data_IF_705399771302
#
_entry.id   IF_705399771302
#
_cell.length_a   1.000
_cell.length_b   1.000
_cell.length_c   1.000
_cell.angle_alpha   90.00
_cell.angle_beta   90.00
_cell.angle_gamma   90.00
#
_symmetry.space_group_name_H-M   'P 1'
#
loop_
_entity.id
_entity.type
_entity.pdbx_description
1 polymer ?
#
# COMPACT_ATOMS: atom_id res chain seq x y z
N UNK A 1 -1.28 21.50 6.52
CA UNK A 1 -2.33 21.49 5.50
C UNK A 1 -3.67 22.05 5.69
N UNK A 2 -3.94 23.38 5.87
CA UNK A 2 -4.74 24.20 6.58
C UNK A 2 -6.08 24.34 5.74
N UNK A 3 -7.19 24.65 6.33
CA UNK A 3 -8.61 24.64 6.09
C UNK A 3 -8.34 25.62 4.45
N UNK A 4 -7.76 26.77 5.01
CA UNK A 4 -7.79 27.14 3.95
C UNK A 4 -7.05 26.51 2.83
N UNK A 5 -6.23 25.83 2.35
CA UNK A 5 -5.71 25.11 1.56
C UNK A 5 -6.48 23.82 1.20
N UNK A 6 -7.65 23.43 1.48
CA UNK A 6 -8.51 22.27 1.56
C UNK A 6 -9.39 22.88 0.66
N UNK A 7 -9.89 24.37 0.78
CA UNK A 7 -10.85 24.74 0.59
C UNK A 7 -10.66 25.00 -1.07
N UNK A 8 -9.13 25.96 -1.10
CA UNK A 8 -8.64 26.48 -2.90
C UNK A 8 -8.73 25.15 -3.40
N UNK A 9 -7.80 23.76 -2.87
CA UNK A 9 -8.04 22.35 -3.61
C UNK A 9 -9.57 22.37 -4.09
N UNK A 10 -10.76 22.41 -3.57
CA UNK A 10 -11.75 21.89 -3.35
C UNK A 10 -12.33 22.98 -4.09
N UNK A 11 -12.13 24.20 -4.31
CA UNK A 11 -13.18 24.88 -5.63
C UNK A 11 -12.64 25.04 -6.93
N UNK A 12 -10.67 24.69 -6.86
CA UNK A 12 -9.99 24.02 -7.94
C UNK A 12 -10.83 22.84 -9.01
N UNK A 13 -11.42 21.60 -8.27
CA UNK A 13 -11.83 20.61 -8.35
C UNK A 13 -13.63 20.59 -9.07
N UNK A 14 -13.74 21.44 -8.59
CA UNK A 14 -15.26 21.83 -8.74
C UNK A 14 -15.80 22.40 -9.55
N UNK A 15 -15.88 22.07 -11.01
CA UNK A 15 -16.68 23.30 -11.92
C UNK A 15 -18.36 23.23 -12.16
N UNK A 16 -18.30 24.64 -11.80
CA UNK A 16 -19.66 25.60 -11.18
C UNK A 16 -20.60 24.87 -12.74
N UNK A 17 -20.00 24.76 -13.50
CA UNK A 17 -21.08 24.21 -14.87
C UNK A 17 -21.58 22.92 -14.99
N UNK A 18 -21.42 22.34 -14.25
CA UNK A 18 -22.03 20.89 -13.94
C UNK A 18 -22.79 20.85 -12.99
N UNK A 19 -24.22 20.11 -12.47
CA UNK A 19 -24.84 19.81 -11.50
C UNK A 19 -23.83 18.72 -10.42
N UNK A 20 -23.75 18.81 -9.59
CA UNK A 20 -23.11 17.38 -8.74
C UNK A 20 -24.43 16.93 -7.82
N UNK A 21 -24.60 16.08 -7.83
CA UNK A 21 -24.94 15.11 -6.29
C UNK A 21 -24.07 15.77 -5.24
N UNK A 22 -24.79 15.78 -3.80
CA UNK A 22 -24.24 15.83 -2.42
C UNK A 22 -23.11 14.77 -2.25
N UNK A 23 -23.62 13.30 -2.73
CA UNK A 23 -22.24 12.39 -2.52
C UNK A 23 -21.03 12.67 -3.28
N UNK A 24 -21.60 13.27 -4.96
CA UNK A 24 -20.02 13.40 -5.61
C UNK A 24 -19.28 14.54 -4.97
N UNK A 25 -20.26 15.75 -4.72
CA UNK A 25 -19.24 16.98 -3.74
C UNK A 25 -18.61 16.51 -2.73
N UNK A 26 -19.00 15.39 -1.84
CA UNK A 26 -18.39 14.65 -0.66
C UNK A 26 -17.22 13.92 -1.11
N UNK A 27 -17.03 13.36 -2.02
CA UNK A 27 -16.29 12.63 -2.25
C UNK A 27 -14.86 13.54 -2.95
N UNK A 28 -15.19 14.78 -3.80
CA UNK A 28 -14.20 15.79 -4.32
C UNK A 28 -13.60 16.31 -2.87
N UNK A 29 -14.44 16.68 -2.52
CA UNK A 29 -14.45 17.17 -0.76
C UNK A 29 -13.36 16.41 0.47
N UNK A 30 -13.35 15.28 0.18
CA UNK A 30 -12.98 14.27 0.90
C UNK A 30 -11.82 13.73 -0.06
N UNK A 31 -11.26 14.04 -1.41
CA UNK A 31 -10.43 13.66 -1.88
C UNK A 31 -9.19 15.19 -2.03
N UNK A 32 -9.58 16.36 -1.71
CA UNK A 32 -8.62 17.57 -1.53
C UNK A 32 -8.35 17.75 0.08
N UNK A 33 -9.72 16.63 1.31
CA UNK A 33 -8.85 16.91 2.11
C UNK A 33 -7.80 16.29 2.41
N UNK A 34 -7.31 14.81 1.56
CA UNK A 34 -6.40 13.78 1.75
C UNK A 34 -5.14 14.24 1.35
N UNK A 35 -4.94 15.72 1.18
CA UNK A 35 -3.81 16.09 0.56
C UNK A 35 -3.37 15.42 -0.67
N UNK A 36 -1.99 15.67 -1.34
CA UNK A 36 -1.84 15.14 -2.71
C UNK A 36 -1.12 13.61 -2.40
N UNK A 37 -1.81 13.38 -1.18
CA UNK A 37 -1.19 11.45 -1.24
C UNK A 37 -2.08 10.95 -2.37
N UNK A 38 -1.21 11.16 -3.67
CA UNK A 38 -1.91 10.22 -4.87
C UNK A 38 -1.90 9.25 -4.91
N UNK A 39 -3.15 9.14 -5.29
CA UNK A 39 -4.07 7.72 -5.41
C UNK A 39 -5.16 7.78 -6.22
N UNK A 40 -5.19 8.59 -7.15
CA UNK A 40 -6.25 8.35 -7.94
C UNK A 40 -5.98 7.59 -8.92
N UNK A 41 -6.63 6.63 -9.54
CA UNK A 41 -6.97 5.89 -10.64
C UNK A 41 -6.11 5.53 -11.38
N UNK A 42 -6.07 4.21 -11.62
CA UNK A 42 -5.64 3.82 -13.27
C UNK A 42 -4.80 3.81 -14.20
N UNK A 43 -3.48 4.43 -13.50
CA UNK A 43 -2.19 4.08 -14.53
C UNK A 43 -1.44 3.09 -13.58
N UNK A 44 -0.42 2.44 -13.98
CA UNK A 44 0.62 2.01 -12.82
C UNK A 44 1.77 2.86 -12.61
N UNK A 45 1.64 3.88 -11.89
CA UNK A 45 2.59 4.52 -11.00
C UNK A 45 3.21 3.53 -10.41
N UNK A 46 4.62 3.20 -10.58
CA UNK A 46 5.62 2.08 -9.82
C UNK A 46 5.93 3.08 -8.74
N UNK A 47 5.11 2.92 -7.70
CA UNK A 47 5.88 2.82 -6.60
C UNK A 47 7.00 2.68 -6.76
N UNK A 48 7.83 3.15 -6.19
CA UNK A 48 9.01 3.08 -5.56
C UNK A 48 9.04 2.26 -4.68
N UNK A 49 9.38 0.90 -4.97
CA UNK A 49 8.61 0.20 -4.06
C UNK A 49 10.17 -0.14 -3.27
N UNK A 50 9.86 0.92 -1.96
CA UNK A 50 10.98 0.28 -0.45
C UNK A 50 11.61 -0.51 -0.91
N UNK A 51 12.91 -0.52 -1.20
CA UNK A 51 13.92 -2.08 -1.19
C UNK A 51 12.99 -3.10 -0.26
N UNK A 52 13.09 -3.91 -0.68
CA UNK A 52 12.50 -4.88 0.00
C UNK A 52 13.46 -5.25 0.81
N UNK A 53 13.15 -5.15 2.82
CA UNK A 53 13.65 -6.19 3.54
C UNK A 53 14.45 -7.48 3.05
N UNK A 54 15.58 -7.35 3.67
CA UNK A 54 16.24 -9.16 3.61
C UNK A 54 15.32 -9.98 3.90
N UNK A 55 14.28 -9.58 5.14
CA UNK A 55 13.43 -10.60 5.44
C UNK A 55 12.34 -10.60 4.50
N UNK A 56 11.48 -9.49 3.48
CA UNK A 56 10.60 -9.36 2.92
C UNK A 56 10.94 -10.56 1.66
N UNK A 57 12.39 -10.05 0.92
CA UNK A 57 13.34 -10.87 -0.30
C UNK A 57 12.80 -12.43 0.18
N UNK A 58 13.64 -12.78 1.41
CA UNK A 58 13.27 -13.90 1.75
C UNK A 58 12.14 -14.63 2.00
N UNK A 59 11.33 -14.19 2.55
CA UNK A 59 9.50 -14.63 2.61
C UNK A 59 9.14 -14.79 0.93
N UNK A 60 9.46 -13.65 -0.30
CA UNK A 60 9.16 -13.92 -1.03
C UNK A 60 9.43 -15.04 -2.11
N UNK A 61 10.67 -15.44 -1.55
CA UNK A 61 11.40 -16.55 -2.33
C UNK A 61 10.78 -17.64 -1.60
N UNK A 62 10.63 -17.96 -0.40
CA UNK A 62 10.21 -18.80 0.18
C UNK A 62 8.90 -19.62 0.02
N UNK A 63 8.08 -18.42 -0.44
CA UNK A 63 6.57 -18.36 -1.09
C UNK A 63 6.63 -18.54 -2.27
N UNK A 64 7.35 -18.43 -3.19
CA UNK A 64 7.43 -18.26 -4.49
C UNK A 64 7.59 -20.60 -4.57
N UNK A 65 8.87 -20.58 -3.81
CA UNK A 65 8.84 -22.01 -3.66
C UNK A 65 7.99 -22.91 -3.15
N UNK A 66 7.65 -22.50 -2.46
CA UNK A 66 6.26 -23.61 -1.93
C UNK A 66 4.59 -22.88 -2.22
N UNK A 67 5.19 -22.58 -3.40
CA UNK A 67 3.56 -21.79 -4.49
C UNK A 67 2.72 -23.30 -4.94
N UNK A 68 3.17 -24.69 -5.13
CA UNK A 68 2.83 -25.76 -5.17
C UNK A 68 2.42 -26.76 -4.56
N UNK A 69 2.74 -26.03 -3.08
CA UNK A 69 2.28 -27.22 -1.97
C UNK A 69 0.48 -26.96 -1.88
N UNK A 70 -0.10 -28.12 -1.70
CA UNK A 70 -1.46 -27.69 -0.75
C UNK A 70 -1.27 -27.30 0.45
N UNK A 71 -1.08 -26.06 1.04
CA UNK A 71 -0.48 -25.76 2.08
C UNK A 71 -1.07 -24.51 2.22
N UNK A 72 -2.26 -24.26 3.62
CA UNK A 72 -2.75 -23.01 2.99
C UNK A 72 -1.74 -21.60 3.46
N UNK A 73 -1.78 -20.71 2.58
CA UNK A 73 -1.00 -19.61 2.48
C UNK A 73 -0.28 -19.06 4.18
N UNK A 74 -1.50 -18.96 5.40
CA UNK A 74 -1.54 -18.80 6.50
C UNK A 74 -0.23 -20.02 7.18
N UNK A 75 0.28 -21.19 6.71
CA UNK A 75 0.83 -21.74 6.99
C UNK A 75 2.19 -22.14 6.34
N UNK A 76 2.03 -21.50 5.25
CA UNK A 76 3.53 -21.36 4.58
C UNK A 76 4.27 -20.04 5.31
N UNK A 77 3.39 -18.91 5.59
CA UNK A 77 4.17 -17.61 6.09
C UNK A 77 4.65 -18.08 7.62
N UNK A 78 3.63 -18.98 8.19
CA UNK A 78 4.10 -19.28 9.82
C UNK A 78 5.52 -19.89 9.43
N UNK A 79 5.61 -20.86 8.41
CA UNK A 79 6.88 -22.05 7.81
C UNK A 79 8.12 -20.83 7.77
N UNK A 80 8.03 -19.81 6.85
CA UNK A 80 8.67 -18.71 6.13
C UNK A 80 9.49 -18.32 7.28
N UNK A 81 8.27 -17.52 8.53
CA UNK A 81 8.77 -16.78 9.45
C UNK A 81 9.82 -17.08 10.41
N UNK A 82 9.42 -18.59 10.83
CA UNK A 82 10.05 -19.33 12.02
C UNK A 82 11.38 -20.45 11.27
N UNK A 83 11.67 -20.36 9.73
CA UNK A 83 13.02 -20.41 9.33
C UNK A 83 13.87 -19.65 9.44
N UNK A 84 13.29 -17.94 9.23
CA UNK A 84 14.06 -16.98 9.07
C UNK A 84 14.09 -16.51 10.78
N UNK A 85 13.89 -16.35 11.34
CA UNK A 85 14.20 -16.67 13.05
C UNK A 85 14.97 -17.40 13.70
N UNK A 86 15.07 -18.56 12.81
CA UNK A 86 16.37 -20.12 12.96
C UNK A 86 17.39 -19.49 12.30
N UNK A 87 17.35 -18.79 10.65
CA UNK A 87 18.52 -18.53 10.28
C UNK A 87 19.65 -17.22 11.13
N UNK A 88 18.57 -16.59 11.70
CA UNK A 88 18.84 -14.98 12.52
C UNK A 88 19.84 -15.62 13.67
N UNK A 89 19.10 -16.66 14.63
CA UNK A 89 19.65 -17.34 15.67
C UNK A 89 20.96 -17.85 15.36
N UNK A 90 21.19 -18.64 14.16
CA UNK A 90 22.32 -19.41 13.60
C UNK A 90 23.89 -18.26 13.50
N UNK A 91 22.85 -17.33 12.57
CA UNK A 91 24.04 -16.48 12.49
C UNK A 91 24.64 -15.21 13.68
N UNK A 92 23.62 -15.53 14.72
CA UNK A 92 24.21 -14.69 15.91
C UNK A 92 25.12 -15.34 16.80
N UNK A 93 24.75 -17.04 16.99
CA UNK A 93 25.80 -18.03 17.78
C UNK A 93 26.95 -18.45 16.72
N UNK A 94 27.33 -17.58 15.51
CA UNK A 94 28.70 -18.16 14.90
C UNK A 94 29.52 -16.73 14.67
#
# INVERSE_FOLDING_TARGET
>A
MTTKEIIDNFVGSVDVSKTYTIAELTKILKSSMKGSSKGANGEAIEKVKKPASAYNLFIRDFMLKEENKVIPPKDRMKAATALWKQQKEALSAA
#
